data_IF_945244268543
#
_entry.id   IF_945244268543
#
_cell.length_a   1.000
_cell.length_b   1.000
_cell.length_c   1.000
_cell.angle_alpha   90.00
_cell.angle_beta   90.00
_cell.angle_gamma   90.00
#
_symmetry.space_group_name_H-M   'P 1'
#
loop_
_entity.id
_entity.type
_entity.pdbx_description
1 polymer ?
#
# COMPACT_ATOMS: atom_id res chain seq x y z
N UNK A 1 5.10 3.69 6.58
CA UNK A 1 5.70 2.63 6.57
C UNK A 1 5.22 1.25 7.38
N UNK A 2 5.02 0.28 7.82
CA UNK A 2 4.82 -0.56 8.61
C UNK A 2 6.26 -1.30 8.30
N UNK A 3 6.80 -1.80 9.01
CA UNK A 3 8.06 -2.73 9.34
C UNK A 3 7.50 -3.89 9.75
N UNK A 4 8.79 -4.78 9.10
CA UNK A 4 8.54 -6.27 9.11
C UNK A 4 7.57 -7.30 10.42
N UNK A 5 7.94 -6.91 11.69
CA UNK A 5 6.82 -6.74 13.13
C UNK A 5 5.76 -6.16 13.04
N UNK A 6 5.38 -5.52 12.27
CA UNK A 6 3.94 -4.26 12.28
C UNK A 6 3.93 -3.65 12.94
N UNK A 7 5.14 -3.18 13.46
CA UNK A 7 5.12 -1.96 13.76
C UNK A 7 4.84 -0.14 12.65
N UNK A 8 4.07 0.22 12.93
CA UNK A 8 3.74 1.26 12.06
C UNK A 8 3.99 2.55 12.39
N UNK A 9 4.90 3.46 11.33
CA UNK A 9 5.48 4.73 11.03
C UNK A 9 4.69 5.62 10.41
N UNK A 10 4.17 6.52 10.97
CA UNK A 10 3.51 7.80 10.28
C UNK A 10 4.94 8.85 10.01
N UNK A 11 5.37 8.41 8.56
CA UNK A 11 6.35 9.32 7.69
C UNK A 11 6.03 11.17 7.44
N UNK A 12 4.59 11.22 7.23
CA UNK A 12 4.20 12.38 7.04
C UNK A 12 2.21 12.78 7.57
N UNK A 13 2.88 13.72 8.18
CA UNK A 13 1.09 13.97 8.12
C UNK A 13 -0.06 14.03 7.07
N UNK A 14 -1.20 13.10 7.46
CA UNK A 14 -2.00 13.05 6.70
C UNK A 14 -2.88 14.27 5.56
N UNK A 15 -2.48 15.18 6.24
CA UNK A 15 -2.95 16.60 5.45
C UNK A 15 -1.71 16.87 4.25
N UNK A 16 -0.30 15.94 4.22
CA UNK A 16 0.86 16.68 3.65
C UNK A 16 0.86 15.53 2.04
N UNK A 17 1.02 15.97 0.85
CA UNK A 17 0.92 15.27 -0.10
C UNK A 17 2.69 14.89 -0.18
N UNK A 18 2.50 13.12 0.03
CA UNK A 18 4.07 12.39 0.12
C UNK A 18 4.15 12.04 -1.73
N UNK A 19 5.14 11.49 -2.26
CA UNK A 19 5.65 10.65 -3.50
C UNK A 19 5.70 9.70 -3.62
N UNK A 20 4.31 9.04 -3.76
CA UNK A 20 4.43 7.69 -3.60
C UNK A 20 4.37 6.63 -4.92
N UNK A 21 3.46 7.51 -5.02
CA UNK A 21 2.46 6.81 -6.72
C UNK A 21 3.66 6.94 -8.24
N UNK A 22 4.52 7.68 -8.38
CA UNK A 22 5.17 7.70 -9.53
C UNK A 22 4.79 7.75 -10.97
N UNK A 23 5.25 7.28 -11.81
CA UNK A 23 4.88 7.37 -13.23
C UNK A 23 3.56 6.40 -13.36
N UNK A 24 2.61 7.24 -13.41
CA UNK A 24 1.25 6.07 -13.47
C UNK A 24 0.67 5.45 -14.86
N UNK A 25 0.41 4.83 -15.01
CA UNK A 25 0.01 3.64 -16.31
C UNK A 25 -1.16 4.37 -17.16
N UNK A 26 -1.16 3.97 -18.30
CA UNK A 26 -2.32 4.95 -19.16
C UNK A 26 -3.90 5.28 -18.22
N UNK A 27 -4.69 5.98 -18.26
CA UNK A 27 -5.95 6.37 -18.03
C UNK A 27 -5.97 5.63 -16.43
N UNK A 28 -5.07 5.65 -15.64
CA UNK A 28 -5.23 5.91 -14.03
C UNK A 28 -5.48 7.37 -13.64
N UNK A 29 -5.98 7.50 -12.66
CA UNK A 29 -6.32 9.04 -12.50
C UNK A 29 -6.09 8.94 -11.03
N UNK A 30 -5.56 8.14 -10.53
CA UNK A 30 -5.02 8.10 -8.60
C UNK A 30 -3.52 9.32 -8.93
N UNK A 31 -3.23 9.95 -8.16
CA UNK A 31 -2.05 10.71 -7.94
C UNK A 31 -1.62 11.14 -6.84
N UNK A 32 -0.39 11.08 -6.42
CA UNK A 32 0.16 11.48 -5.03
C UNK A 32 -0.81 12.47 -4.12
N UNK A 33 -1.33 13.66 -5.23
CA UNK A 33 -2.31 14.49 -3.69
C UNK A 33 -3.66 13.71 -3.48
N UNK A 34 -3.94 12.46 -4.51
CA UNK A 34 -5.38 12.21 -4.11
C UNK A 34 -4.84 10.33 -3.49
N UNK A 35 -4.70 10.09 -2.76
CA UNK A 35 -3.97 9.01 -2.42
C UNK A 35 -3.06 9.25 -1.15
N UNK A 36 -3.11 8.28 -0.43
CA UNK A 36 -2.06 7.99 0.86
C UNK A 36 -1.24 6.69 0.45
N UNK A 37 -0.36 6.75 0.45
CA UNK A 37 1.07 5.50 -0.10
C UNK A 37 1.04 4.89 1.33
N UNK A 38 0.50 3.76 1.70
CA UNK A 38 1.14 2.82 2.92
C UNK A 38 2.85 1.58 2.11
N UNK A 39 3.76 2.38 2.90
CA UNK A 39 4.96 1.41 2.19
C UNK A 39 4.81 0.53 3.49
N UNK A 40 5.20 -0.83 3.05
CA UNK A 40 5.50 -1.71 3.72
C UNK A 40 6.71 -2.46 3.26
N UNK A 41 7.80 -2.93 4.36
CA UNK A 41 9.02 -3.53 4.39
C UNK A 41 8.88 -5.17 4.10
N UNK A 42 9.76 -5.30 2.62
CA UNK A 42 9.57 -6.17 1.78
C UNK A 42 10.90 -6.04 1.36
N UNK A 43 11.75 -7.50 1.49
CA UNK A 43 12.50 -7.79 0.08
C UNK A 43 12.46 -8.35 -1.24
N UNK A 44 12.99 -7.48 -2.01
CA UNK A 44 13.00 -8.40 -3.53
C UNK A 44 13.80 -8.95 -4.04
N UNK A 45 13.47 -10.27 -4.55
CA UNK A 45 14.38 -11.51 -4.98
C UNK A 45 14.83 -10.57 -6.54
N UNK A 46 15.95 -10.38 -6.87
CA UNK A 46 16.71 -9.63 -8.26
C UNK A 46 16.75 -11.42 -9.32
N UNK A 47 16.62 -12.36 -8.85
CA UNK A 47 16.96 -13.44 -9.36
C UNK A 47 15.60 -14.45 -9.97
N UNK A 48 14.65 -14.19 -8.57
CA UNK A 48 13.25 -14.65 -9.10
C UNK A 48 12.55 -13.44 -9.47
N UNK A 49 12.79 -12.70 -9.53
CA UNK A 49 11.66 -11.42 -9.49
C UNK A 49 10.32 -11.49 -8.63
N UNK A 50 10.62 -11.67 -7.53
CA UNK A 50 9.22 -12.00 -6.60
C UNK A 50 9.56 -10.86 -5.42
N UNK A 51 8.81 -10.62 -4.82
CA UNK A 51 8.77 -9.86 -3.28
C UNK A 51 8.29 -11.28 -2.26
N UNK A 52 9.00 -11.07 -1.25
CA UNK A 52 9.04 -12.08 -0.04
C UNK A 52 7.67 -11.80 0.37
N UNK A 53 7.05 -13.06 1.11
CA UNK A 53 5.95 -12.71 1.72
C UNK A 53 5.38 -11.97 2.97
N UNK A 54 4.23 -10.81 3.04
CA UNK A 54 4.01 -10.31 4.18
C UNK A 54 3.74 -11.44 5.33
N UNK A 55 4.52 -10.77 6.83
CA UNK A 55 4.40 -11.36 7.87
C UNK A 55 3.06 -11.15 8.21
N UNK A 56 2.64 -11.95 9.16
CA UNK A 56 1.22 -11.99 9.69
C UNK A 56 1.04 -10.19 10.51
N UNK A 57 2.27 -10.32 11.23
CA UNK A 57 1.49 -8.60 11.92
C UNK A 57 2.28 -7.75 11.26
N UNK A 58 2.69 -7.60 9.99
CA UNK A 58 2.40 -6.92 8.97
C UNK A 58 0.78 -6.97 8.29
N UNK A 59 0.12 -7.84 8.24
CA UNK A 59 -1.04 -8.18 7.75
C UNK A 59 -2.49 -7.55 8.79
N UNK A 60 -1.99 -7.93 9.98
CA UNK A 60 -2.39 -7.23 11.43
C UNK A 60 -2.49 -5.44 10.95
N UNK A 61 -1.33 -4.83 11.46
CA UNK A 61 -1.08 -3.80 10.43
C UNK A 61 -1.86 -3.17 9.42
N UNK A 62 -1.92 -3.99 8.59
CA UNK A 62 -2.10 -3.27 7.68
C UNK A 62 -4.00 -3.39 7.50
N UNK A 63 -4.36 -4.22 7.95
CA UNK A 63 -5.81 -4.16 8.70
C UNK A 63 -6.35 -3.16 9.38
N UNK A 64 -5.96 -3.02 10.17
CA UNK A 64 -5.89 -2.32 11.24
C UNK A 64 -5.90 -0.42 10.89
N UNK A 65 -5.06 0.06 10.17
CA UNK A 65 -5.04 0.82 9.69
C UNK A 65 -6.14 1.23 8.03
N UNK A 66 -5.84 0.35 7.51
CA UNK A 66 -6.71 0.64 6.31
C UNK A 66 -7.97 1.07 6.96
N UNK A 67 -8.86 0.09 7.68
CA UNK A 67 -9.93 -0.03 8.68
C UNK A 67 -10.40 1.76 8.97
N UNK A 68 -9.12 2.04 9.91
CA UNK A 68 -9.43 3.38 10.20
C UNK A 68 -9.04 4.33 8.38
N UNK A 69 -8.57 4.41 8.29
CA UNK A 69 -8.18 5.00 6.74
C UNK A 69 -9.69 5.42 6.13
N UNK A 70 -10.40 3.93 6.05
CA UNK A 70 -11.33 3.94 5.04
C UNK A 70 -12.48 5.00 5.91
N UNK A 71 -13.18 4.54 6.96
CA UNK A 71 -13.57 4.88 7.45
C UNK A 71 -13.46 6.56 7.93
N UNK A 72 -12.66 7.40 8.09
CA UNK A 72 -11.73 8.70 8.34
C UNK A 72 -12.03 9.10 7.11
N UNK A 73 -11.70 9.07 5.76
CA UNK A 73 -12.21 9.56 4.52
C UNK A 73 -13.69 9.01 3.72
N UNK A 74 -14.38 8.19 4.58
CA UNK A 74 -15.40 7.57 3.77
C UNK A 74 -15.26 7.07 2.59
N UNK A 75 -14.05 6.11 2.21
CA UNK A 75 -13.77 5.14 1.79
C UNK A 75 -14.77 4.21 1.40
N UNK A 76 -14.21 3.38 0.35
CA UNK A 76 -14.56 1.82 0.63
C UNK A 76 -13.08 1.03 0.19
N UNK A 77 -13.63 -0.16 0.23
CA UNK A 77 -12.76 -1.47 -0.41
C UNK A 77 -11.95 -1.60 -2.08
N UNK A 78 -12.71 -0.63 -2.31
CA UNK A 78 -13.10 -0.41 -3.77
C UNK A 78 -11.83 0.79 -4.00
N UNK A 79 -11.34 1.22 -3.36
CA UNK A 79 -10.09 2.22 -3.22
C UNK A 79 -8.65 2.16 -2.49
N UNK A 80 -8.88 0.46 -2.80
CA UNK A 80 -7.40 -0.12 -2.22
C UNK A 80 -6.83 -0.30 -3.92
N UNK A 81 -5.58 0.17 -3.87
CA UNK A 81 -5.28 0.00 -4.93
C UNK A 81 -3.68 -0.86 -4.70
N UNK A 82 -3.07 -1.47 -5.44
CA UNK A 82 -1.62 -2.43 -5.60
C UNK A 82 -0.77 -1.41 -6.30
N UNK A 83 0.14 -0.85 -5.89
CA UNK A 83 0.96 -0.16 -6.62
C UNK A 83 1.53 -0.56 -8.37
N UNK A 84 1.93 -1.59 -8.28
CA UNK A 84 2.34 -2.63 -9.78
C UNK A 84 0.90 -2.17 -10.65
N UNK A 85 -0.68 -2.41 -9.85
CA UNK A 85 -1.85 -1.89 -10.93
C UNK A 85 -1.87 -0.71 -11.29
N UNK A 86 -1.11 0.53 -10.78
CA UNK A 86 -1.75 2.02 -10.78
C UNK A 86 -0.70 2.36 -11.57
N UNK A 87 0.53 2.26 -11.45
CA UNK A 87 2.04 2.84 -11.95
C UNK A 87 3.10 1.72 -12.30
N UNK A 88 3.83 2.88 -13.32
CA UNK A 88 4.83 1.67 -13.96
C UNK A 88 6.10 1.72 -12.97
N UNK A 89 5.61 0.07 -12.05
CA UNK A 89 6.50 -0.60 -10.83
C UNK A 89 7.20 -1.52 -11.09
N UNK A 90 7.87 -2.24 -10.18
CA UNK A 90 7.90 -3.61 -10.27
C UNK A 90 7.15 -5.03 -9.79
N UNK A 91 7.17 -5.32 -10.83
CA UNK A 91 5.38 -6.50 -10.62
C UNK A 91 5.64 -6.72 -9.24
N UNK A 92 4.40 -6.81 -9.05
CA UNK A 92 3.88 -7.55 -7.50
C UNK A 92 4.15 -6.35 -6.83
N UNK A 93 4.70 -5.21 -6.73
CA UNK A 93 4.64 -4.35 -5.93
C UNK A 93 3.86 -3.57 -4.73
N UNK A 94 3.81 -3.97 -3.99
CA UNK A 94 2.23 -4.11 -3.14
C UNK A 94 1.18 -4.89 -3.08
N UNK A 95 1.58 -6.31 -3.49
CA UNK A 95 0.66 -6.77 -3.99
C UNK A 95 0.03 -7.94 -2.83
N UNK A 96 -1.27 -8.50 -2.62
CA UNK A 96 -1.28 -9.92 -1.94
C UNK A 96 -0.93 -8.77 -0.24
N UNK A 97 -1.16 -7.91 -0.53
CA UNK A 97 -1.06 -7.06 1.45
C UNK A 97 -2.57 -6.91 1.90
N UNK A 98 -3.27 -7.28 1.14
CA UNK A 98 -4.75 -6.80 1.99
C UNK A 98 -6.20 -7.89 1.02
N UNK A 99 -6.75 -8.60 1.38
CA UNK A 99 -7.57 -9.89 0.88
C UNK A 99 -8.95 -9.22 1.10
N UNK A 100 -9.74 -8.59 0.13
CA UNK A 100 -11.11 -7.54 0.56
C UNK A 100 -12.43 -8.68 0.71
N UNK A 101 -13.18 -8.33 1.85
CA UNK A 101 -13.88 -8.95 2.77
C UNK A 101 -13.45 -10.22 3.99
N UNK A 102 -12.19 -9.67 4.06
CA UNK A 102 -11.55 -10.96 5.21
C UNK A 102 -11.51 -9.80 6.47
N UNK A 103 -12.45 -10.65 7.25
CA UNK A 103 -12.67 -10.26 8.72
C UNK A 103 -12.04 -9.94 9.88
#
# INVERSE_FOLDING_TARGET
>A
MIDKDGTIYQCATLYKTTWHVGARKKGITITNNTSIGIEVVAWYDDKTHKWDEATREQKIALRKIIKILLKHYNLTENDIYEHDKIANKTAGEGANLYIKGEK
#
